data_IF_975057348329
#
_entry.id   IF_975057348329
#
_cell.length_a   1.000
_cell.length_b   1.000
_cell.length_c   1.000
_cell.angle_alpha   90.00
_cell.angle_beta   90.00
_cell.angle_gamma   90.00
#
_symmetry.space_group_name_H-M   'P 1'
#
loop_
_entity.id
_entity.type
_entity.pdbx_description
1 polymer ?
#
# COMPACT_ATOMS: atom_id res chain seq x y z
N UNK A 1 -20.79 -7.65 3.39
CA UNK A 1 -19.73 -7.84 2.77
C UNK A 1 -19.57 -7.57 1.40
N UNK A 2 -19.73 -6.76 0.76
CA UNK A 2 -19.26 -6.19 -0.51
C UNK A 2 -18.15 -6.83 -1.54
N UNK A 3 -17.75 -7.87 -1.89
CA UNK A 3 -16.54 -8.35 -2.31
C UNK A 3 -16.40 -9.16 -3.28
N UNK A 4 -17.11 -8.91 -4.12
CA UNK A 4 -16.93 -10.02 -5.85
C UNK A 4 -15.56 -10.01 -6.05
N UNK A 5 -15.23 -11.44 -6.82
CA UNK A 5 -14.56 -12.39 -7.03
C UNK A 5 -13.21 -11.32 -7.26
N UNK A 6 -13.04 -10.31 -7.18
CA UNK A 6 -11.96 -9.43 -7.77
C UNK A 6 -10.85 -8.88 -6.63
N UNK A 7 -11.54 -8.93 -5.07
CA UNK A 7 -10.21 -9.52 -4.52
C UNK A 7 -10.12 -10.84 -3.83
N UNK A 8 -10.41 -11.89 -4.45
CA UNK A 8 -9.53 -13.11 -4.61
C UNK A 8 -8.00 -13.48 -4.57
N UNK A 9 -7.92 -12.38 -5.38
CA UNK A 9 -6.46 -12.22 -5.92
C UNK A 9 -6.11 -11.20 -4.94
N UNK A 10 -4.43 -10.96 -4.39
CA UNK A 10 -3.76 -9.87 -3.67
C UNK A 10 -3.43 -9.21 -4.96
N UNK A 11 -3.16 -7.55 -4.51
CA UNK A 11 -2.85 -6.67 -5.54
C UNK A 11 -1.96 -7.32 -6.05
N UNK A 12 -0.59 -7.74 -5.19
CA UNK A 12 0.58 -8.14 -6.24
C UNK A 12 0.63 -9.19 -7.04
N UNK A 13 -0.48 -10.16 -7.32
CA UNK A 13 -0.55 -11.05 -8.26
C UNK A 13 -1.56 -10.48 -9.21
N UNK A 14 -1.91 -9.02 -9.27
CA UNK A 14 -2.36 -8.71 -10.51
C UNK A 14 -1.11 -7.95 -11.89
N UNK A 15 0.18 -8.03 -10.80
CA UNK A 15 1.08 -7.78 -11.28
C UNK A 15 1.66 -8.79 -12.37
N UNK A 16 2.50 -8.26 -13.30
CA UNK A 16 3.13 -8.90 -14.34
C UNK A 16 4.12 -9.91 -13.80
N UNK A 17 4.60 -9.45 -13.03
CA UNK A 17 5.98 -10.04 -12.22
C UNK A 17 5.59 -9.91 -10.50
N UNK A 18 4.81 -11.03 -9.89
CA UNK A 18 4.36 -10.95 -8.32
C UNK A 18 6.01 -10.63 -7.59
N UNK A 19 6.84 -10.93 -7.88
CA UNK A 19 8.28 -10.94 -6.97
C UNK A 19 8.31 -9.90 -7.77
N UNK A 20 8.69 -8.83 -8.37
CA UNK A 20 9.18 -7.92 -8.73
C UNK A 20 8.51 -6.36 -7.78
N UNK A 21 7.50 -6.78 -6.94
CA UNK A 21 6.60 -6.36 -6.22
C UNK A 21 7.34 -5.05 -5.42
N UNK A 22 6.96 -3.67 -5.16
CA UNK A 22 6.32 -3.11 -5.56
C UNK A 22 6.47 -2.41 -7.47
N UNK A 23 7.73 -2.79 -7.53
CA UNK A 23 8.08 -2.51 -9.03
C UNK A 23 8.36 -2.95 -10.27
N UNK A 24 7.07 -4.07 -10.20
CA UNK A 24 6.84 -4.19 -11.24
C UNK A 24 5.83 -3.66 -12.47
N UNK A 25 5.32 -3.96 -13.84
CA UNK A 25 4.20 -3.66 -14.39
C UNK A 25 2.75 -4.12 -13.97
N UNK A 26 2.20 -3.24 -13.54
CA UNK A 26 0.32 -3.61 -12.92
C UNK A 26 -0.71 -2.95 -13.95
N UNK A 27 -1.28 -4.31 -15.05
CA UNK A 27 -2.26 -3.48 -16.10
C UNK A 27 -3.61 -3.41 -14.70
N UNK A 28 -3.94 -3.69 -13.70
CA UNK A 28 -5.11 -3.35 -13.03
C UNK A 28 -5.12 -2.30 -12.46
N UNK A 29 -6.36 -1.40 -12.60
CA UNK A 29 -6.17 -0.02 -11.78
C UNK A 29 -6.01 -0.27 -10.43
N UNK A 30 -7.24 -0.62 -10.12
CA UNK A 30 -7.56 -0.86 -8.05
C UNK A 30 -5.77 -1.35 -8.05
N UNK A 31 -5.23 -2.29 -8.42
CA UNK A 31 -3.76 -2.98 -7.36
C UNK A 31 -2.93 -1.53 -8.15
N UNK A 32 -2.45 -1.12 -9.43
CA UNK A 32 -2.15 -0.20 -9.88
C UNK A 32 -1.98 0.67 -8.55
N UNK A 33 -3.36 1.63 -7.86
CA UNK A 33 -3.45 2.42 -7.19
C UNK A 33 -3.00 2.08 -5.85
N UNK A 34 -2.87 0.42 -5.53
CA UNK A 34 -2.60 0.05 -4.26
C UNK A 34 -1.03 0.01 -4.01
N UNK A 35 -0.21 -0.07 -5.28
CA UNK A 35 1.05 0.01 -5.74
C UNK A 35 1.64 1.24 -5.51
N UNK A 36 1.20 2.38 -6.73
CA UNK A 36 1.31 3.19 -5.82
C UNK A 36 1.28 4.00 -4.22
N UNK A 37 0.90 3.16 -3.74
CA UNK A 37 0.63 3.45 -1.93
C UNK A 37 1.57 2.72 -1.37
N UNK A 38 2.21 1.58 -1.92
CA UNK A 38 2.87 0.83 -1.42
C UNK A 38 4.24 1.66 -1.81
N UNK A 39 4.66 2.34 -3.04
CA UNK A 39 6.01 2.80 -3.19
C UNK A 39 6.00 4.12 -2.28
N UNK A 40 4.90 4.96 -2.04
CA UNK A 40 5.05 5.89 -1.36
C UNK A 40 5.38 6.00 0.07
N UNK A 41 4.26 5.03 0.40
CA UNK A 41 4.81 4.54 1.68
C UNK A 41 6.13 3.81 1.90
N UNK A 42 7.21 3.46 1.34
CA UNK A 42 7.79 2.57 1.86
C UNK A 42 8.94 3.85 1.51
N UNK A 43 8.97 4.60 0.38
CA UNK A 43 9.49 5.99 0.50
C UNK A 43 9.36 6.91 1.85
N UNK A 44 7.70 7.02 1.98
CA UNK A 44 8.09 7.58 3.90
C UNK A 44 8.70 7.30 4.56
N UNK A 45 8.60 5.55 4.82
CA UNK A 45 9.56 5.29 5.80
C UNK A 45 10.85 5.42 5.94
N UNK A 46 11.32 5.19 4.38
CA UNK A 46 12.80 5.50 4.27
C UNK A 46 13.71 7.14 4.69
N UNK A 47 12.83 8.16 4.07
CA UNK A 47 12.89 9.34 4.54
C UNK A 47 13.28 9.92 6.12
N UNK A 48 12.44 8.90 6.76
CA UNK A 48 12.32 8.76 8.23
C UNK A 48 13.03 7.66 8.86
N UNK A 49 13.52 7.05 8.16
CA UNK A 49 14.60 6.50 8.98
C UNK A 49 13.93 5.45 9.88
N UNK A 50 12.85 5.20 9.08
CA UNK A 50 12.03 3.92 10.46
C UNK A 50 11.55 2.52 9.87
N UNK A 51 12.47 1.59 10.48
CA UNK A 51 11.68 0.34 10.42
C UNK A 51 10.45 0.24 10.27
N UNK A 52 9.92 -0.93 10.02
CA UNK A 52 8.49 -1.33 10.03
C UNK A 52 7.90 -1.62 11.33
N UNK A 53 8.36 -1.77 12.40
CA UNK A 53 8.20 -1.81 13.50
C UNK A 53 8.43 -0.48 14.40
N UNK A 54 9.25 0.31 14.50
CA UNK A 54 9.04 1.76 15.04
C UNK A 54 7.56 2.84 14.19
N UNK A 55 8.18 2.15 12.88
CA UNK A 55 6.76 2.38 12.07
C UNK A 55 4.99 2.26 12.77
N UNK A 56 5.19 1.00 13.18
CA UNK A 56 3.81 0.29 14.27
C UNK A 56 3.88 1.23 14.96
N UNK A 57 4.60 0.95 16.06
CA UNK A 57 4.40 1.95 17.02
C UNK A 57 4.18 3.34 17.01
N UNK A 58 4.66 3.94 16.05
CA UNK A 58 4.30 5.41 16.10
C UNK A 58 2.90 5.74 14.90
N UNK A 59 2.46 4.90 14.26
CA UNK A 59 1.81 4.77 13.44
C UNK A 59 0.04 4.71 13.97
N UNK A 60 0.44 3.88 14.85
CA UNK A 60 -0.85 3.14 15.11
C UNK A 60 -1.66 1.98 14.91
N UNK A 61 -0.86 1.32 13.62
CA UNK A 61 -0.94 0.88 13.11
C UNK A 61 -0.47 -0.52 12.45
N UNK A 62 -0.62 -2.12 13.18
CA UNK A 62 -0.69 -3.46 12.97
C UNK A 62 0.39 -3.15 11.94
N UNK A 63 2.18 -3.87 12.55
CA UNK A 63 3.25 -4.20 11.99
C UNK A 63 3.00 -5.19 10.66
N UNK A 64 1.96 -6.09 10.97
CA UNK A 64 1.44 -7.18 10.46
C UNK A 64 0.93 -5.99 8.73
N UNK A 65 -0.05 -5.09 9.53
CA UNK A 65 -1.10 -4.20 7.86
C UNK A 65 0.25 -3.70 7.68
N UNK A 66 1.03 -2.89 8.28
CA UNK A 66 2.19 -1.69 7.17
C UNK A 66 3.24 -2.84 5.98
N UNK A 67 3.27 -4.24 6.62
CA UNK A 67 4.15 -5.15 5.96
C UNK A 67 3.05 -5.96 4.92
N UNK A 68 1.92 -6.11 4.63
CA UNK A 68 1.00 -6.41 3.95
C UNK A 68 1.02 -5.38 2.74
N UNK A 69 0.41 -4.45 3.49
CA UNK A 69 0.38 -3.43 2.37
C UNK A 69 1.08 -2.79 1.78
N UNK A 70 2.39 -3.21 1.92
CA UNK A 70 4.18 -3.06 1.24
C UNK A 70 4.75 -3.95 0.07
N UNK A 71 4.27 -5.19 0.87
CA UNK A 71 4.52 -6.56 0.03
C UNK A 71 3.79 -6.48 -0.96
N UNK A 72 1.86 -5.89 -0.96
CA UNK A 72 1.23 -6.29 -2.08
C UNK A 72 0.28 -7.32 -1.30
N UNK A 73 0.36 -7.79 -0.52
CA UNK A 73 -0.28 -9.34 0.00
C UNK A 73 -2.04 -8.69 0.88
N UNK A 74 -2.75 -7.91 0.99
CA UNK A 74 -3.99 -7.10 0.91
C UNK A 74 -4.28 -5.43 0.55
N UNK A 75 -5.92 -5.83 0.20
CA UNK A 75 -6.14 -4.53 -0.53
C UNK A 75 -6.69 -3.89 1.38
N UNK A 76 -5.74 -2.63 1.16
CA UNK A 76 -5.78 -1.69 2.52
C UNK A 76 -7.54 -0.85 2.13
N UNK A 77 -7.95 -0.93 3.39
CA UNK A 77 -8.95 0.04 3.19
C UNK A 77 -8.92 1.38 3.36
N UNK A 78 -9.77 2.21 3.13
CA UNK A 78 -10.08 3.44 3.32
C UNK A 78 -9.45 3.65 5.02
N UNK A 79 -9.68 2.87 5.83
CA UNK A 79 -9.57 4.03 7.04
C UNK A 79 -8.08 3.56 7.32
N UNK A 80 -7.96 2.17 7.05
CA UNK A 80 -6.01 2.15 7.19
C UNK A 80 -5.42 3.07 6.29
N UNK A 81 -5.66 3.68 5.21
CA UNK A 81 -4.91 4.52 4.17
C UNK A 81 -5.51 5.79 4.95
N UNK A 82 -6.26 6.28 5.46
CA UNK A 82 -6.79 7.68 6.45
C UNK A 82 -5.81 7.69 7.72
N UNK A 83 -5.26 6.49 8.35
CA UNK A 83 -4.83 6.68 9.63
C UNK A 83 -3.30 6.72 9.26
N UNK A 84 -2.87 5.91 8.35
CA UNK A 84 -1.46 5.87 7.52
C UNK A 84 -0.98 7.68 7.23
N UNK A 85 -1.88 7.95 6.21
CA UNK A 85 -1.35 9.73 5.76
C UNK A 85 -1.59 10.35 7.05
N UNK A 86 -2.68 10.09 7.88
CA UNK A 86 -2.64 11.73 9.02
C UNK A 86 -1.65 11.16 9.79
N UNK A 87 -0.68 10.21 10.15
CA UNK A 87 0.03 9.53 11.51
C UNK A 87 1.62 9.76 11.05
N UNK A 88 1.63 10.04 9.30
CA UNK A 88 3.06 10.10 8.50
C UNK A 88 2.59 11.90 8.02
N UNK A 89 1.82 11.96 7.85
CA UNK A 89 1.22 13.39 7.65
C UNK A 89 1.93 13.63 6.01
N UNK A 90 1.56 12.64 5.41
CA UNK A 90 1.85 12.25 4.04
C UNK A 90 0.83 11.73 3.08
N UNK A 91 0.17 12.24 2.03
CA UNK A 91 -0.76 11.81 0.80
C UNK A 91 0.40 10.57 0.47
N UNK A 92 -0.38 9.48 0.75
CA UNK A 92 -0.22 7.86 0.49
C UNK A 92 -1.25 7.89 -1.30
N UNK A 93 -2.69 8.66 -1.08
CA UNK A 93 -3.23 8.09 -2.13
C UNK A 93 -2.83 8.88 -3.31
N UNK A 94 -2.69 8.47 -4.57
CA UNK A 94 -2.15 8.93 -5.65
C UNK A 94 -3.42 10.28 -6.25
N UNK A 95 -3.34 10.98 -6.60
CA UNK A 95 -3.77 11.86 -7.45
C UNK A 95 -4.18 11.48 -8.60
N UNK A 96 -5.37 11.73 -9.05
CA UNK A 96 -5.77 11.68 -9.99
C UNK A 96 -4.56 11.59 -11.18
N UNK A 97 -4.00 10.79 -11.72
CA UNK A 97 -3.16 10.83 -12.92
C UNK A 97 -4.15 12.28 -14.26
N UNK A 98 -3.76 13.23 -14.39
CA UNK A 98 -4.11 13.84 -15.71
C UNK A 98 -3.44 13.47 -16.76
N UNK A 99 -4.64 12.92 -17.32
CA UNK A 99 -4.31 12.86 -19.33
C UNK A 99 -3.68 13.90 -19.88
#
# INVERSE_FOLDING_TARGET
MVGGSARSRAPRECARDPQAWPDAVVDDVAAAVVQAIARRLADALRERHLSRRQAADLLGVNRQTIGDVLDGRTWPDVATIARLEASLNTPLWPPLARR
#
